data_IF_766403641126
#
_entry.id   IF_766403641126
#
_cell.length_a   1.000
_cell.length_b   1.000
_cell.length_c   1.000
_cell.angle_alpha   90.00
_cell.angle_beta   90.00
_cell.angle_gamma   90.00
#
_symmetry.space_group_name_H-M   'P 1'
#
loop_
_entity.id
_entity.type
_entity.pdbx_description
1 polymer ?
#
# COMPACT_ATOMS: atom_id res chain seq x y z
N UNK A 1 -25.52 -15.40 -28.54
CA UNK A 1 -24.13 -15.68 -27.62
C UNK A 1 -22.95 -14.93 -27.78
N UNK A 2 -22.69 -14.25 -29.39
CA UNK A 2 -21.55 -13.51 -28.92
C UNK A 2 -21.46 -12.14 -29.11
N UNK A 3 -22.60 -11.34 -28.84
CA UNK A 3 -23.01 -9.98 -28.14
C UNK A 3 -22.84 -9.88 -27.26
N UNK A 4 -23.72 -10.91 -25.95
CA UNK A 4 -23.35 -10.69 -24.64
C UNK A 4 -22.01 -10.90 -24.25
N UNK A 5 -21.06 -11.40 -25.03
CA UNK A 5 -19.89 -11.76 -24.22
C UNK A 5 -18.84 -10.16 -24.90
N UNK A 6 -19.29 -9.91 -25.97
CA UNK A 6 -18.93 -8.43 -26.25
C UNK A 6 -19.07 -7.31 -25.58
N UNK A 7 -20.62 -7.20 -25.37
CA UNK A 7 -20.86 -6.46 -24.23
C UNK A 7 -19.92 -6.44 -22.70
N UNK A 8 -19.94 -8.14 -22.21
CA UNK A 8 -19.29 -8.20 -20.84
C UNK A 8 -18.19 -7.86 -21.26
N UNK A 9 -16.79 -7.78 -22.37
CA UNK A 9 -15.73 -7.46 -22.35
C UNK A 9 -15.58 -5.81 -22.50
N UNK A 10 -16.22 -4.80 -23.21
CA UNK A 10 -16.65 -3.98 -22.75
C UNK A 10 -16.74 -3.41 -21.94
N UNK A 11 -17.64 -3.67 -20.67
CA UNK A 11 -17.96 -3.76 -19.62
C UNK A 11 -16.37 -3.33 -18.75
N UNK A 12 -15.89 -4.56 -18.90
CA UNK A 12 -14.84 -4.89 -18.43
C UNK A 12 -13.60 -3.70 -18.86
N UNK A 13 -13.82 -3.65 -19.74
CA UNK A 13 -12.41 -2.89 -20.78
C UNK A 13 -12.89 -1.37 -20.12
N UNK A 14 -14.19 -0.74 -19.86
CA UNK A 14 -14.51 0.34 -19.40
C UNK A 14 -14.48 0.63 -17.81
N UNK A 15 -14.49 -0.01 -17.46
CA UNK A 15 -14.22 -0.29 -15.60
C UNK A 15 -12.61 -0.38 -15.58
N UNK A 16 -11.66 -0.41 -16.10
CA UNK A 16 -10.53 -0.49 -16.36
C UNK A 16 -9.96 1.30 -16.50
N UNK A 17 -10.45 1.56 -18.00
CA UNK A 17 -10.39 3.03 -18.33
C UNK A 17 -10.97 3.98 -17.12
N UNK A 18 -12.02 3.67 -16.98
CA UNK A 18 -12.51 4.26 -15.39
C UNK A 18 -11.31 4.42 -14.53
N UNK A 19 -11.03 3.34 -13.78
CA UNK A 19 -10.05 3.26 -12.70
C UNK A 19 -9.21 3.96 -13.16
N UNK A 20 -8.01 3.85 -14.06
CA UNK A 20 -7.45 4.17 -14.21
C UNK A 20 -7.33 6.12 -14.39
N UNK A 21 -8.53 6.59 -14.59
CA UNK A 21 -8.72 7.74 -14.52
C UNK A 21 -8.94 8.42 -12.95
N UNK A 22 -9.53 7.61 -12.07
CA UNK A 22 -10.10 7.79 -10.89
C UNK A 22 -8.84 8.04 -9.81
N UNK A 23 -8.18 7.25 -9.93
CA UNK A 23 -6.88 7.12 -8.94
C UNK A 23 -5.75 8.12 -9.59
N UNK A 24 -4.73 8.41 -9.07
CA UNK A 24 -3.53 8.69 -9.30
C UNK A 24 -2.56 7.90 -9.51
N UNK A 25 -1.99 8.42 -10.60
CA UNK A 25 -0.71 7.38 -11.54
C UNK A 25 0.45 7.40 -10.23
N UNK A 26 0.54 6.99 -9.16
CA UNK A 26 1.35 6.61 -8.51
C UNK A 26 1.48 5.23 -8.24
N UNK A 27 2.59 4.56 -7.12
CA UNK A 27 2.35 3.02 -6.87
C UNK A 27 3.30 2.73 -5.83
N UNK A 28 3.17 4.04 -4.75
CA UNK A 28 3.59 3.79 -3.34
C UNK A 28 2.79 4.09 -2.92
N UNK A 29 2.65 3.74 -1.58
CA UNK A 29 1.33 3.80 -0.62
C UNK A 29 1.54 4.03 0.25
N UNK A 30 1.27 4.80 1.38
CA UNK A 30 2.28 4.64 2.85
C UNK A 30 1.57 5.34 4.00
N UNK A 31 0.76 4.77 4.94
CA UNK A 31 0.29 5.57 5.91
C UNK A 31 0.77 6.34 6.70
N UNK A 32 1.96 6.60 6.78
CA UNK A 32 3.10 7.65 7.01
C UNK A 32 3.32 8.32 6.13
N UNK A 33 3.05 9.51 5.57
CA UNK A 33 3.81 10.32 4.66
C UNK A 33 4.73 10.88 5.10
N UNK A 34 5.15 11.12 6.25
CA UNK A 34 6.06 12.34 6.85
C UNK A 34 7.18 11.23 7.15
N UNK A 35 7.42 10.12 7.74
CA UNK A 35 8.30 9.00 7.89
C UNK A 35 8.02 8.03 6.94
N UNK A 36 7.84 7.41 5.88
CA UNK A 36 7.29 6.60 5.55
C UNK A 36 8.22 5.50 5.95
N UNK A 37 7.86 4.15 6.42
CA UNK A 37 8.27 2.91 6.41
C UNK A 37 9.30 2.85 5.18
N UNK A 38 10.49 2.43 6.24
CA UNK A 38 11.90 2.30 4.90
C UNK A 38 12.05 0.54 4.95
N UNK A 39 12.43 -0.05 4.03
CA UNK A 39 12.71 -1.50 3.86
C UNK A 39 14.33 -1.83 4.09
N UNK A 40 14.52 -2.94 5.06
CA UNK A 40 16.03 -3.14 5.08
C UNK A 40 16.74 -4.49 4.67
N UNK A 41 15.39 -5.20 4.44
CA UNK A 41 15.57 -6.55 4.12
C UNK A 41 15.00 -6.70 2.36
N UNK A 42 14.05 -6.07 2.03
CA UNK A 42 13.69 -5.56 0.76
C UNK A 42 14.40 -4.11 0.32
N UNK A 43 14.18 -3.94 -0.91
CA UNK A 43 14.65 -2.60 -1.29
C UNK A 43 13.37 -1.88 -2.06
N UNK A 44 13.79 -0.58 -1.53
CA UNK A 44 12.95 0.24 -2.53
C UNK A 44 13.77 0.10 -3.95
N UNK A 45 13.00 0.38 -5.08
CA UNK A 45 13.49 1.09 -6.44
C UNK A 45 14.36 1.96 -6.19
N UNK A 46 15.16 2.32 -7.02
CA UNK A 46 16.01 3.45 -6.53
C UNK A 46 15.13 4.92 -7.64
N UNK A 47 14.37 4.67 -8.87
CA UNK A 47 13.54 5.31 -9.13
C UNK A 47 12.25 5.89 -8.60
N UNK A 48 11.81 5.16 -7.55
CA UNK A 48 10.65 5.59 -6.74
C UNK A 48 9.80 6.57 -7.29
N UNK A 49 10.52 7.59 -7.30
CA UNK A 49 9.52 8.91 -6.84
C UNK A 49 9.84 9.51 -8.52
N UNK A 50 10.68 8.97 -9.24
CA UNK A 50 11.13 9.75 -10.58
C UNK A 50 9.66 10.29 -11.58
N UNK A 51 8.78 9.38 -11.57
CA UNK A 51 7.74 9.14 -12.21
C UNK A 51 6.39 9.62 -12.08
N UNK A 52 6.46 9.95 -10.64
CA UNK A 52 5.26 11.06 -9.72
C UNK A 52 4.69 12.18 -10.85
N UNK A 53 3.44 12.26 -10.90
CA UNK A 53 3.33 13.13 -11.91
C UNK A 53 2.50 14.76 -11.55
N UNK A 54 2.83 15.32 -12.77
CA UNK A 54 1.99 16.70 -12.00
C UNK A 54 2.61 17.50 -12.30
N UNK A 55 4.29 17.47 -13.01
CA UNK A 55 5.74 18.52 -12.71
C UNK A 55 5.15 19.75 -13.54
N UNK A 56 4.26 19.83 -14.15
CA UNK A 56 4.22 20.28 -15.33
C UNK A 56 2.32 21.06 -15.12
N UNK A 57 1.89 20.44 -13.87
CA UNK A 57 0.37 21.03 -13.19
C UNK A 57 0.53 22.22 -12.35
N UNK A 58 -0.25 23.24 -12.97
CA UNK A 58 -0.37 24.52 -12.22
C UNK A 58 -0.23 24.63 -10.79
N UNK A 59 -1.11 23.90 -10.28
CA UNK A 59 -1.29 23.31 -8.99
C UNK A 59 0.04 22.47 -7.98
N UNK A 60 0.80 22.28 -9.04
CA UNK A 60 1.89 21.35 -8.73
C UNK A 60 3.10 21.98 -9.21
N UNK A 61 2.84 23.00 -9.56
CA UNK A 61 4.28 23.69 -10.23
C UNK A 61 4.96 23.87 -8.65
N UNK A 62 6.08 23.80 -9.22
CA UNK A 62 7.60 23.98 -8.13
C UNK A 62 7.61 22.97 -7.33
N UNK A 63 7.07 21.83 -6.84
CA UNK A 63 6.57 21.06 -5.70
C UNK A 63 7.93 19.74 -6.88
N UNK A 64 8.72 19.13 -5.18
CA UNK A 64 9.72 18.16 -5.75
C UNK A 64 8.91 17.40 -5.84
N UNK A 65 9.40 16.02 -6.55
CA UNK A 65 8.93 14.74 -6.21
C UNK A 65 8.17 14.10 -5.16
N UNK A 66 8.71 13.96 -4.38
CA UNK A 66 8.51 14.04 -2.79
C UNK A 66 6.97 14.87 -2.52
N UNK A 67 7.10 15.83 -3.02
CA UNK A 67 5.91 16.73 -2.58
C UNK A 67 4.52 16.58 -3.66
N UNK A 68 4.72 16.33 -4.81
CA UNK A 68 4.17 16.13 -5.86
C UNK A 68 3.38 14.49 -5.15
N UNK A 69 4.15 14.10 -4.71
CA UNK A 69 3.45 11.90 -4.06
C UNK A 69 2.87 12.29 -2.99
N UNK A 70 3.19 13.15 -2.22
CA UNK A 70 2.65 13.37 -0.93
C UNK A 70 0.74 13.78 -1.40
N UNK A 71 1.01 15.13 -1.98
CA UNK A 71 -0.21 16.17 -2.24
C UNK A 71 -1.05 14.75 -3.06
N UNK A 72 -0.89 13.99 -4.13
CA UNK A 72 -1.73 13.33 -4.50
C UNK A 72 -2.01 11.87 -3.80
N UNK A 73 -0.84 11.39 -3.35
CA UNK A 73 -1.53 10.52 -2.29
C UNK A 73 -2.66 10.77 -0.82
N UNK A 74 -2.26 11.91 -0.34
CA UNK A 74 -3.65 12.73 0.20
C UNK A 74 -4.89 13.33 -0.26
N UNK A 75 -4.88 13.34 -1.32
CA UNK A 75 -6.04 13.49 -2.19
C UNK A 75 -6.86 12.38 -2.54
N UNK A 76 -6.12 11.33 -3.09
CA UNK A 76 -6.37 9.94 -3.25
C UNK A 76 -6.84 8.87 -1.98
N UNK A 77 -5.91 8.95 -1.16
CA UNK A 77 -6.01 7.73 -0.07
C UNK A 77 -6.05 8.46 1.27
N UNK A 78 -6.55 9.52 1.58
CA UNK A 78 -6.47 10.29 3.06
C UNK A 78 -7.41 9.54 3.78
N UNK A 79 -7.43 8.71 3.82
CA UNK A 79 -8.36 7.24 5.05
C UNK A 79 -7.11 6.52 5.35
N UNK A 80 -6.29 6.33 4.38
CA UNK A 80 -4.60 5.09 4.57
C UNK A 80 -4.13 5.81 5.67
N UNK A 81 -4.03 5.59 6.48
CA UNK A 81 -3.91 6.12 7.91
C UNK A 81 -2.77 5.34 8.76
N UNK A 82 -2.19 5.40 9.79
CA UNK A 82 -1.39 4.47 10.65
C UNK A 82 -2.66 4.29 11.52
N UNK A 83 -2.82 2.99 12.09
CA UNK A 83 -3.63 2.13 12.92
C UNK A 83 -3.51 1.95 14.47
N UNK A 84 -3.82 2.18 15.23
CA UNK A 84 -3.51 1.56 16.48
C UNK A 84 -4.00 0.44 16.95
N UNK A 85 -3.46 -0.50 17.45
CA UNK A 85 -3.79 -2.10 18.24
C UNK A 85 -3.37 -1.89 19.32
N UNK A 86 -4.45 -2.93 20.49
CA UNK A 86 -4.83 -2.99 21.35
C UNK A 86 -3.55 -4.13 22.17
N UNK A 87 -2.43 -4.24 21.10
CA UNK A 87 -1.92 -5.87 21.61
C UNK A 87 -0.52 -5.20 21.88
N UNK A 88 0.68 -5.94 21.99
CA UNK A 88 1.66 -5.64 22.57
C UNK A 88 2.76 -5.79 20.91
N UNK A 89 3.36 -5.51 20.65
CA UNK A 89 4.35 -4.97 19.34
C UNK A 89 5.10 -6.53 19.52
N UNK A 90 5.02 -7.31 19.82
CA UNK A 90 5.58 -9.02 19.70
C UNK A 90 4.18 -9.78 18.83
N UNK A 91 2.99 -9.36 19.44
CA UNK A 91 2.00 -10.31 19.36
C UNK A 91 0.99 -9.49 17.78
N UNK A 92 1.69 -8.18 17.90
CA UNK A 92 0.84 -7.63 16.35
C UNK A 92 2.05 -7.98 15.32
N UNK A 93 3.46 -8.23 15.08
CA UNK A 93 4.49 -8.55 14.30
C UNK A 93 4.05 -10.42 14.14
N UNK A 94 4.07 -11.27 15.21
CA UNK A 94 3.82 -12.49 14.95
C UNK A 94 1.97 -12.40 14.30
N UNK A 95 1.26 -11.47 14.59
CA UNK A 95 -0.32 -11.65 13.70
C UNK A 95 -0.01 -11.17 12.52
N UNK A 96 0.84 -9.81 12.10
CA UNK A 96 1.19 -9.64 10.30
C UNK A 96 1.69 -10.49 9.85
N UNK A 97 2.28 -11.32 10.61
CA UNK A 97 3.20 -12.68 9.67
C UNK A 97 2.56 -13.44 9.69
N UNK A 98 1.58 -14.08 10.15
CA UNK A 98 0.56 -15.03 9.70
C UNK A 98 -0.19 -14.50 8.20
N UNK A 99 -1.07 -13.05 8.59
CA UNK A 99 -1.55 -13.00 7.78
C UNK A 99 -1.06 -12.63 6.75
N UNK A 100 0.30 -12.16 6.62
CA UNK A 100 0.96 -12.25 5.23
C UNK A 100 1.26 -13.50 4.72
N UNK A 101 1.43 -14.85 5.50
CA UNK A 101 1.29 -15.86 5.12
C UNK A 101 0.38 -16.37 4.20
N UNK A 102 -1.10 -16.05 4.75
CA UNK A 102 -2.20 -16.32 4.77
C UNK A 102 -3.11 -15.99 3.47
N UNK A 103 -2.20 -14.76 2.97
CA UNK A 103 -2.26 -14.25 1.87
C UNK A 103 -0.84 -14.49 0.65
N UNK A 104 -1.05 -15.69 0.66
CA UNK A 104 0.35 -16.31 -0.27
C UNK A 104 1.84 -15.25 -0.49
N UNK A 105 2.09 -14.64 0.99
CA UNK A 105 3.03 -13.16 0.41
C UNK A 105 4.48 -13.90 0.61
N UNK A 106 5.22 -13.66 0.01
CA UNK A 106 6.53 -13.99 0.38
C UNK A 106 7.10 -13.18 1.78
N UNK A 107 6.99 -14.08 2.76
CA UNK A 107 7.80 -12.89 4.32
C UNK A 107 9.02 -13.09 3.93
N UNK A 108 9.85 -12.04 4.02
CA UNK A 108 11.33 -11.83 3.96
C UNK A 108 11.91 -11.82 5.18
N UNK A 109 11.37 -10.99 6.11
CA UNK A 109 11.53 -10.88 7.65
C UNK A 109 10.42 -10.72 8.26
N UNK A 110 10.37 -10.99 9.54
CA UNK A 110 9.62 -10.67 10.94
C UNK A 110 10.14 -10.59 12.09
N UNK A 111 10.17 -9.40 12.46
CA UNK A 111 11.11 -9.20 13.98
C UNK A 111 10.72 -9.05 14.83
N UNK A 112 10.06 -9.17 15.54
CA UNK A 112 9.12 -8.55 17.00
C UNK A 112 9.72 -7.66 17.80
N UNK A 113 11.47 -7.70 17.48
CA UNK A 113 12.24 -6.49 18.45
C UNK A 113 12.26 -5.53 17.55
N UNK A 114 12.65 -5.30 16.34
CA UNK A 114 12.79 -4.03 15.72
C UNK A 114 10.97 -3.90 15.65
N UNK A 115 10.33 -4.07 15.48
CA UNK A 115 8.69 -4.20 15.41
C UNK A 115 8.70 -4.25 13.56
N UNK A 116 9.18 -4.80 13.34
CA UNK A 116 8.95 -4.96 11.59
C UNK A 116 8.67 -6.28 10.91
N UNK A 117 7.66 -5.85 9.83
CA UNK A 117 7.52 -7.56 8.77
C UNK A 117 7.84 -6.78 7.04
N UNK A 118 8.41 -7.32 6.54
CA UNK A 118 8.56 -6.89 5.72
C UNK A 118 8.52 -8.67 3.92
N UNK A 119 7.27 -8.39 3.40
CA UNK A 119 7.01 -9.24 2.57
C UNK A 119 6.73 -8.86 1.12
N UNK A 120 6.90 -9.67 0.31
CA UNK A 120 6.61 -9.24 -1.07
C UNK A 120 4.85 -9.77 -1.39
N UNK A 121 4.13 -9.12 -1.63
CA UNK A 121 2.74 -9.48 -2.78
C UNK A 121 2.99 -9.71 -4.10
N UNK A 122 2.29 -10.67 -4.63
CA UNK A 122 2.37 -11.00 -5.97
C UNK A 122 0.59 -10.81 -6.83
N UNK A 123 0.75 -10.07 -7.14
CA UNK A 123 -1.06 -9.40 -8.27
C UNK A 123 -1.17 -11.35 -8.82
N UNK A 124 -2.60 -11.20 -8.80
CA UNK A 124 -3.07 -12.17 -9.30
C UNK A 124 -2.90 -12.65 -10.72
N UNK A 125 -3.38 -10.97 -11.26
CA UNK A 125 -3.93 -11.28 -12.66
C UNK A 125 -2.47 -11.24 -13.61
N UNK A 126 -1.57 -10.34 -13.11
CA UNK A 126 -0.31 -10.15 -13.82
C UNK A 126 1.04 -10.53 -13.61
N UNK A 127 0.73 -10.93 -12.38
CA UNK A 127 1.63 -11.24 -11.54
C UNK A 127 3.13 -10.37 -10.74
N UNK A 128 2.81 -9.22 -11.03
CA UNK A 128 3.81 -7.84 -10.20
C UNK A 128 3.82 -8.35 -8.94
N UNK A 129 5.41 -7.83 -8.77
CA UNK A 129 5.62 -7.98 -6.88
C UNK A 129 5.76 -6.55 -6.89
N UNK A 130 5.17 -6.42 -5.64
CA UNK A 130 4.19 -5.24 -4.92
C UNK A 130 5.46 -5.67 -3.13
N UNK A 131 6.17 -4.79 -3.42
CA UNK A 131 7.29 -4.74 -1.81
C UNK A 131 6.06 -3.99 -1.00
N UNK A 132 5.89 -4.85 0.51
CA UNK A 132 5.30 -4.28 1.51
C UNK A 132 6.21 -4.57 2.99
N UNK A 133 6.31 -3.30 3.45
CA UNK A 133 6.67 -3.35 5.10
C UNK A 133 5.60 -3.05 5.92
N UNK A 134 5.48 -3.21 7.12
CA UNK A 134 4.94 -2.95 8.18
C UNK A 134 6.09 -2.67 9.48
N UNK A 135 6.19 -1.17 10.04
CA UNK A 135 6.53 -0.87 11.47
C UNK A 135 5.72 -0.68 12.68
N UNK A 136 5.81 -1.47 13.07
CA UNK A 136 5.17 -1.82 14.67
C UNK A 136 6.01 -0.83 15.54
N UNK A 137 5.29 -0.07 16.57
CA UNK A 137 6.22 0.86 17.44
C UNK A 137 5.20 0.30 18.71
N UNK A 138 5.47 0.38 20.15
CA UNK A 138 4.37 0.71 21.05
C UNK A 138 4.11 1.89 21.27
N UNK A 139 2.93 1.99 21.48
CA UNK A 139 2.24 3.33 21.85
C UNK A 139 2.31 4.12 22.89
N UNK A 140 2.71 5.39 22.35
CA UNK A 140 2.76 6.47 23.60
C UNK A 140 2.42 6.43 25.09
N UNK A 141 0.69 5.66 24.94
CA UNK A 141 0.53 5.29 26.40
C UNK A 141 0.91 3.66 27.20
N UNK A 142 1.86 3.25 26.46
CA UNK A 142 1.66 1.98 26.27
C UNK A 142 0.84 1.13 26.62
N UNK A 143 0.07 1.34 26.16
CA UNK A 143 -1.20 0.20 25.91
C UNK A 143 -1.59 -0.21 24.73
N UNK A 144 -0.31 -0.47 23.97
CA UNK A 144 -0.78 -1.53 22.97
C UNK A 144 0.26 -1.10 21.48
N UNK A 145 0.29 -1.00 20.35
CA UNK A 145 1.20 -0.66 19.06
C UNK A 145 0.36 0.23 18.58
N UNK A 146 1.63 0.99 17.79
CA UNK A 146 1.10 1.67 16.43
C UNK A 146 1.85 1.46 15.38
N UNK A 147 1.04 0.93 14.18
CA UNK A 147 1.27 0.51 12.93
C UNK A 147 1.09 1.21 11.99
N UNK A 148 2.33 1.57 11.50
CA UNK A 148 2.68 1.62 10.05
C UNK A 148 2.78 0.75 8.99
N UNK A 149 2.14 0.95 7.55
CA UNK A 149 2.30 0.20 6.85
C UNK A 149 2.59 0.69 5.28
N UNK A 150 3.74 1.02 4.35
CA UNK A 150 4.15 1.05 2.79
C UNK A 150 4.07 -0.60 1.83
N UNK A 151 3.33 -0.01 0.81
CA UNK A 151 3.06 -0.70 -0.38
C UNK A 151 4.02 -0.35 -1.49
N UNK A 152 4.75 -0.93 -1.99
CA UNK A 152 5.78 -0.23 -3.27
C UNK A 152 5.44 -1.44 -4.53
N UNK A 153 5.08 -0.83 -5.36
CA UNK A 153 5.39 -2.10 -6.41
C UNK A 153 7.11 -1.72 -7.26
N UNK A 154 7.51 -2.54 -7.42
CA UNK A 154 8.37 -2.93 -8.32
C UNK A 154 8.87 -2.41 -9.43
N UNK A 155 7.41 -1.94 -10.39
CA UNK A 155 8.01 -1.82 -11.72
C UNK A 155 6.30 -1.49 -12.01
N UNK A 156 6.44 -0.22 -12.82
CA UNK A 156 5.52 0.42 -13.64
C UNK A 156 5.74 2.07 -12.81
N UNK A 157 4.36 2.78 -13.83
CA UNK A 157 4.00 4.20 -13.06
C UNK A 157 3.10 4.30 -12.18
N UNK A 158 2.35 3.47 -12.27
CA UNK A 158 0.84 3.40 -11.68
C UNK A 158 0.43 1.97 -10.93
N UNK A 159 -0.15 1.69 -9.76
CA UNK A 159 -0.54 0.48 -9.66
C UNK A 159 -1.92 0.37 -9.78
N UNK A 160 -2.87 1.36 -10.52
CA UNK A 160 -4.30 1.65 -10.09
C UNK A 160 -5.01 1.54 -8.94
N UNK A 161 -4.91 2.07 -8.15
CA UNK A 161 -4.92 1.99 -6.61
C UNK A 161 -4.77 0.22 -5.87
N UNK A 162 -4.03 -0.82 -6.20
CA UNK A 162 -3.91 -2.26 -6.00
C UNK A 162 -2.98 -1.86 -4.52
N UNK A 163 -2.15 -0.84 -4.38
CA UNK A 163 -1.66 -0.87 -3.44
C UNK A 163 -2.11 -0.27 -1.85
N UNK A 164 -2.87 0.99 -2.80
CA UNK A 164 -4.10 1.23 -1.33
C UNK A 164 -5.00 0.37 -1.19
N UNK A 165 -5.81 -0.38 -2.01
CA UNK A 165 -6.19 -1.29 -1.23
C UNK A 165 -5.93 -2.66 -0.69
N UNK A 166 -4.41 -2.75 -0.63
CA UNK A 166 -3.86 -3.97 -0.16
C UNK A 166 -3.33 -3.34 1.26
N UNK A 167 -3.31 -2.19 1.63
CA UNK A 167 -2.80 -1.75 2.68
C UNK A 167 -4.07 -1.38 3.64
N UNK A 168 -5.29 -0.97 3.08
CA UNK A 168 -6.73 -0.71 3.87
C UNK A 168 -6.96 -2.35 4.53
N UNK A 169 -7.00 -3.42 3.00
CA UNK A 169 -7.22 -4.62 3.38
C UNK A 169 -6.59 -5.55 4.71
N UNK A 170 -5.33 -5.05 4.45
CA UNK A 170 -4.24 -5.53 5.36
C UNK A 170 -4.75 -5.41 6.73
N UNK A 171 -4.61 -3.94 7.27
CA UNK A 171 -4.53 -3.01 8.33
C UNK A 171 -6.12 -3.36 9.07
N UNK A 172 -7.34 -3.59 7.89
CA UNK A 172 -8.39 -3.69 8.38
C UNK A 172 -8.65 -4.97 8.91
N UNK A 173 -7.93 -6.48 8.89
CA UNK A 173 -7.69 -7.64 9.23
C UNK A 173 -6.65 -7.67 10.57
N UNK A 174 -5.37 -7.24 10.33
CA UNK A 174 -5.09 -6.84 11.36
C UNK A 174 -5.76 -6.24 12.55
N UNK A 175 -6.31 -5.23 12.58
CA UNK A 175 -6.34 -4.56 13.84
C UNK A 175 -8.05 -5.16 13.98
N UNK A 176 -8.50 -6.45 13.35
CA UNK A 176 -9.89 -6.89 13.64
C UNK A 176 -10.67 -6.04 13.37
N UNK A 177 -11.06 -4.95 12.78
CA UNK A 177 -11.96 -3.88 12.06
C UNK A 177 -12.12 -5.04 11.14
N UNK A 178 -13.66 -5.30 10.85
CA UNK A 178 -14.11 -6.08 9.73
C UNK A 178 -14.79 -4.31 8.74
N UNK A 179 -13.81 -4.61 7.63
CA UNK A 179 -14.55 -3.76 6.76
C UNK A 179 -15.51 -4.43 5.73
N UNK A 180 -16.88 -3.57 6.07
CA UNK A 180 -18.22 -3.61 5.32
C UNK A 180 -17.34 -3.89 3.86
N UNK A 181 -17.71 -4.61 3.01
CA UNK A 181 -17.48 -4.84 1.90
C UNK A 181 -18.22 -4.09 0.81
#
# INVERSE_FOLDING_TARGET
>A
MGMIVALGYAGWMLSWVYTARSVPAIHDVSTDLADPPQFRMLALRADNLDDVPGADDAEMKGLNPQQRWESLHRNAYGDVRTVRISEPVIDVVAKAERLAKARDWDVAIADPIEGRVEATATTALFRFKDDVVLRVRPSEDGKGSVVDMRSVSRVGVSDLGVNAKRVRAFLADLSGTVTAG
#
